data_IF_112182708187
#
_entry.id   IF_112182708187
#
_cell.length_a   1.000
_cell.length_b   1.000
_cell.length_c   1.000
_cell.angle_alpha   90.00
_cell.angle_beta   90.00
_cell.angle_gamma   90.00
#
_symmetry.space_group_name_H-M   'P 1'
#
loop_
_entity.id
_entity.type
_entity.pdbx_description
1 polymer ?
#
# COMPACT_ATOMS: atom_id res chain seq x y z
N UNK A 1 17.09 -13.71 -23.35
CA UNK A 1 16.09 -13.19 -22.39
C UNK A 1 17.07 -12.16 -21.49
N UNK A 2 16.71 -11.01 -21.56
CA UNK A 2 17.49 -9.83 -21.04
C UNK A 2 17.75 -9.29 -19.34
N UNK A 3 18.45 -9.75 -19.02
CA UNK A 3 19.24 -9.82 -17.32
C UNK A 3 18.27 -8.46 -16.77
N UNK A 4 17.94 -7.53 -17.58
CA UNK A 4 17.41 -6.19 -17.51
C UNK A 4 15.81 -6.68 -17.10
N UNK A 5 14.93 -7.71 -17.33
CA UNK A 5 13.60 -7.76 -17.07
C UNK A 5 13.28 -8.14 -15.73
N UNK A 6 14.41 -8.29 -14.72
CA UNK A 6 14.32 -8.64 -12.94
C UNK A 6 14.16 -8.01 -12.31
N UNK A 7 12.85 -7.80 -11.43
CA UNK A 7 13.01 -6.89 -10.58
C UNK A 7 13.99 -7.06 -8.87
N UNK A 8 14.86 -6.80 -9.00
CA UNK A 8 15.24 -7.75 -7.65
C UNK A 8 15.39 -6.56 -6.35
N UNK A 9 15.16 -6.91 -5.23
CA UNK A 9 15.63 -5.75 -4.04
C UNK A 9 15.37 -6.45 -2.96
N UNK A 10 15.77 -6.07 -1.36
CA UNK A 10 15.38 -6.67 -0.26
C UNK A 10 14.71 -5.48 0.65
N UNK A 11 13.81 -5.55 1.71
CA UNK A 11 13.55 -4.82 2.80
C UNK A 11 14.06 -4.65 3.82
N UNK A 12 14.70 -3.62 4.61
CA UNK A 12 14.84 -3.21 5.85
C UNK A 12 13.68 -3.24 6.63
N UNK A 13 13.54 -2.98 7.89
CA UNK A 13 12.67 -2.97 9.24
C UNK A 13 11.91 -1.92 9.00
N UNK A 14 12.59 -0.72 8.85
CA UNK A 14 11.33 0.28 8.78
C UNK A 14 11.26 1.32 7.35
N UNK A 15 11.69 0.29 6.18
CA UNK A 15 11.21 1.11 5.18
C UNK A 15 10.02 1.00 4.84
N UNK A 16 9.65 2.80 4.06
CA UNK A 16 8.71 2.83 3.86
C UNK A 16 8.15 3.31 1.78
N UNK A 17 7.99 2.37 1.27
CA UNK A 17 8.49 2.48 0.09
C UNK A 17 7.18 3.09 -0.62
N UNK A 18 7.14 3.70 -1.00
CA UNK A 18 6.46 4.02 -2.00
C UNK A 18 6.65 3.49 -3.57
N UNK A 19 5.48 3.01 -4.73
CA UNK A 19 5.96 2.33 -5.83
C UNK A 19 5.19 3.15 -6.76
N UNK A 20 6.27 3.75 -7.70
CA UNK A 20 5.46 4.77 -8.52
C UNK A 20 5.85 4.29 -9.82
N UNK A 21 5.66 4.78 -11.20
CA UNK A 21 5.58 4.23 -12.37
C UNK A 21 4.18 4.41 -13.13
N UNK A 22 4.44 4.33 -14.57
CA UNK A 22 3.43 5.03 -15.53
C UNK A 22 2.01 3.66 -15.68
N UNK A 23 2.91 2.74 -15.06
CA UNK A 23 1.78 0.91 -15.47
C UNK A 23 1.45 0.95 -13.84
N UNK A 24 0.35 1.32 -13.73
CA UNK A 24 -0.42 1.08 -12.59
C UNK A 24 -0.59 -0.61 -12.01
N UNK A 25 -1.13 -1.40 -13.26
CA UNK A 25 -1.29 -2.70 -13.37
C UNK A 25 -0.06 -3.52 -13.08
N UNK A 26 1.21 -2.72 -13.53
CA UNK A 26 2.46 -3.52 -12.90
C UNK A 26 2.79 -3.39 -11.67
N UNK A 27 2.37 -2.38 -10.77
CA UNK A 27 2.32 -2.02 -9.62
C UNK A 27 1.16 -3.28 -8.61
N UNK A 28 0.25 -3.29 -9.25
CA UNK A 28 -1.09 -4.55 -8.41
C UNK A 28 -0.82 -5.61 -8.63
N UNK A 29 -0.23 -5.79 -9.88
CA UNK A 29 0.22 -7.58 -10.24
C UNK A 29 1.39 -7.56 -9.68
N UNK A 30 2.19 -6.87 -9.05
CA UNK A 30 3.43 -7.31 -8.05
C UNK A 30 3.10 -7.47 -6.77
N UNK A 31 2.21 -6.34 -5.98
CA UNK A 31 1.44 -6.31 -5.10
C UNK A 31 0.84 -8.20 -4.62
N UNK A 32 0.30 -8.23 -5.56
CA UNK A 32 -0.44 -9.56 -5.72
C UNK A 32 0.00 -10.69 -5.59
N UNK A 33 1.06 -10.61 -6.17
CA UNK A 33 2.78 -12.08 -6.24
C UNK A 33 3.15 -12.16 -4.94
N UNK A 34 3.65 -10.67 -4.61
CA UNK A 34 4.26 -11.08 -2.75
C UNK A 34 3.66 -11.02 -1.92
N UNK A 35 2.09 -11.05 -2.18
CA UNK A 35 0.97 -11.49 -1.15
C UNK A 35 0.25 -12.60 -1.43
N UNK A 36 0.96 -13.10 -2.24
CA UNK A 36 0.65 -14.73 -2.60
C UNK A 36 -0.62 -15.18 -3.32
N UNK A 37 -1.65 -14.24 -3.75
CA UNK A 37 -2.62 -13.87 -4.79
C UNK A 37 -2.51 -14.64 -6.02
N UNK A 38 -1.15 -14.43 -6.54
CA UNK A 38 -0.63 -14.44 -7.62
C UNK A 38 0.47 -15.09 -7.82
N UNK A 39 0.79 -16.38 -8.70
CA UNK A 39 2.06 -16.49 -8.86
C UNK A 39 2.95 -15.94 -9.44
N UNK A 40 4.20 -15.86 -9.62
CA UNK A 40 5.13 -15.13 -10.22
C UNK A 40 5.58 -16.40 -11.92
N UNK A 41 5.53 -15.44 -13.02
CA UNK A 41 6.14 -16.45 -14.05
C UNK A 41 7.25 -17.28 -13.62
N UNK A 42 8.71 -16.26 -13.30
CA UNK A 42 9.59 -16.72 -13.06
C UNK A 42 10.19 -15.89 -11.71
N UNK A 43 10.99 -16.09 -10.92
CA UNK A 43 11.86 -15.52 -9.94
C UNK A 43 10.95 -16.22 -8.67
N UNK A 44 11.33 -15.79 -7.44
CA UNK A 44 11.10 -16.46 -5.96
C UNK A 44 11.11 -14.66 -5.28
N UNK A 45 10.12 -14.68 -4.15
CA UNK A 45 10.24 -13.74 -3.13
C UNK A 45 10.46 -14.73 -1.52
N UNK A 46 11.02 -13.95 -0.97
CA UNK A 46 10.64 -14.55 0.56
C UNK A 46 10.13 -13.42 1.66
N UNK A 47 9.50 -13.84 2.50
CA UNK A 47 9.14 -12.81 3.93
C UNK A 47 10.47 -13.44 4.91
N UNK A 48 10.91 -12.73 5.64
CA UNK A 48 11.65 -12.99 7.08
C UNK A 48 10.47 -13.91 8.18
N UNK A 49 10.84 -15.04 8.59
CA UNK A 49 9.92 -15.80 9.71
C UNK A 49 9.26 -14.72 10.40
N UNK A 50 9.49 -13.52 10.90
CA UNK A 50 9.33 -12.45 12.10
C UNK A 50 8.38 -11.63 11.46
N UNK A 51 7.57 -11.65 10.51
CA UNK A 51 7.24 -11.12 9.29
C UNK A 51 5.58 -11.89 9.59
N UNK A 52 4.46 -10.52 9.49
CA UNK A 52 3.10 -10.99 9.36
C UNK A 52 2.99 -9.79 8.13
N UNK A 53 2.47 -10.18 7.23
CA UNK A 53 2.23 -9.44 5.91
C UNK A 53 -0.08 -9.05 6.18
N UNK A 54 0.01 -7.70 5.68
CA UNK A 54 -1.18 -7.46 5.68
C UNK A 54 -1.72 -6.53 4.44
N UNK A 55 -2.79 -6.86 3.80
CA UNK A 55 -2.95 -6.26 2.07
C UNK A 55 -4.22 -5.55 2.05
N UNK A 56 -4.14 -4.29 1.93
CA UNK A 56 -5.07 -3.46 1.18
C UNK A 56 -5.52 -3.65 -0.44
N UNK A 57 -6.00 -4.27 -0.95
CA UNK A 57 -6.54 -4.31 -2.48
C UNK A 57 -7.07 -2.94 -2.77
N UNK A 58 -7.06 -3.08 -3.92
CA UNK A 58 -7.50 -1.72 -4.61
C UNK A 58 -8.91 -1.67 -4.87
N UNK A 59 -9.46 -3.10 -5.16
CA UNK A 59 -11.06 -3.14 -5.14
C UNK A 59 -11.08 -3.87 -3.73
N UNK A 60 -11.78 -3.26 -2.75
CA UNK A 60 -12.41 -3.83 -1.38
C UNK A 60 -14.16 -3.99 -1.51
N UNK A 61 -14.85 -4.01 -2.11
CA UNK A 61 -16.13 -3.82 -2.16
C UNK A 61 -16.90 -4.79 -1.33
N UNK A 62 -15.86 -5.85 -1.46
CA UNK A 62 -16.52 -7.10 -1.18
C UNK A 62 -16.24 -7.77 0.25
N UNK A 63 -15.27 -6.99 0.97
CA UNK A 63 -14.93 -6.65 2.30
C UNK A 63 -16.57 -6.38 3.03
N UNK A 64 -16.93 -5.10 2.30
CA UNK A 64 -18.13 -4.70 3.59
C UNK A 64 -19.52 -5.31 2.50
N UNK A 65 -19.76 -6.12 1.59
CA UNK A 65 -21.26 -6.51 1.22
C UNK A 65 -21.68 -7.02 2.15
N UNK A 66 -22.14 -7.12 3.48
CA UNK A 66 -22.40 -7.80 4.76
C UNK A 66 -23.40 -7.11 6.06
N UNK A 67 -24.35 -7.31 6.67
CA UNK A 67 -24.83 -6.74 7.24
C UNK A 67 -24.12 -7.27 8.60
N UNK A 68 -22.79 -7.10 8.75
CA UNK A 68 -22.23 -7.27 10.09
C UNK A 68 -22.01 -5.62 10.56
N UNK A 69 -21.84 -5.40 12.12
CA UNK A 69 -21.34 -3.99 12.69
C UNK A 69 -19.84 -4.07 12.61
N UNK A 70 -19.46 -2.68 12.34
CA UNK A 70 -18.23 -2.38 12.59
C UNK A 70 -17.48 -3.49 13.53
N UNK A 71 -17.96 -3.18 14.77
CA UNK A 71 -17.32 -4.02 16.00
C UNK A 71 -17.58 -5.78 15.43
N UNK A 72 -18.24 -6.17 15.17
CA UNK A 72 -18.80 -7.55 14.49
C UNK A 72 -17.40 -7.75 13.55
N UNK A 73 -17.65 -6.99 12.42
CA UNK A 73 -16.95 -7.22 11.30
C UNK A 73 -15.09 -7.28 12.13
N UNK A 74 -14.97 -6.38 12.47
CA UNK A 74 -13.25 -6.48 13.29
C UNK A 74 -13.05 -7.69 14.32
N UNK A 75 -14.27 -8.05 14.93
CA UNK A 75 -13.76 -8.70 15.68
C UNK A 75 -13.43 -10.29 15.18
N UNK A 76 -13.90 -10.58 14.33
CA UNK A 76 -13.58 -11.94 12.68
C UNK A 76 -11.68 -11.38 12.88
N UNK A 77 -11.11 -10.51 12.83
CA UNK A 77 -9.59 -10.18 12.19
C UNK A 77 -8.60 -10.48 14.24
N UNK A 78 -9.18 -10.30 14.74
CA UNK A 78 -8.36 -10.25 15.86
C UNK A 78 -8.55 -11.56 16.83
N UNK A 79 -7.38 -11.44 17.36
CA UNK A 79 -6.69 -12.45 18.02
C UNK A 79 -7.96 -12.77 19.37
N UNK A 80 -8.14 -11.71 20.03
CA UNK A 80 -8.67 -11.53 20.96
C UNK A 80 -10.74 -10.90 20.84
N UNK A 81 -11.18 -12.05 20.77
CA UNK A 81 -12.45 -11.83 20.37
C UNK A 81 -13.43 -11.13 21.29
N UNK A 82 -12.76 -9.99 21.96
CA UNK A 82 -13.59 -9.70 23.05
C UNK A 82 -14.52 -7.95 22.63
N UNK A 83 -15.08 -7.73 22.72
CA UNK A 83 -16.03 -6.46 22.63
C UNK A 83 -15.42 -5.43 22.84
N UNK A 84 -15.15 -5.26 24.38
CA UNK A 84 -14.45 -4.15 24.58
C UNK A 84 -12.65 -4.02 24.43
N UNK A 85 -12.64 -5.29 23.88
CA UNK A 85 -11.17 -5.17 23.33
C UNK A 85 -11.13 -4.10 22.09
N UNK A 86 -11.85 -4.77 21.43
CA UNK A 86 -12.25 -4.20 19.62
C UNK A 86 -12.79 -2.91 19.57
N UNK A 87 -13.63 -2.39 20.75
CA UNK A 87 -14.31 -0.99 20.95
C UNK A 87 -13.33 -0.53 20.90
N UNK A 88 -12.15 -0.71 21.79
CA UNK A 88 -11.08 0.41 22.49
C UNK A 88 -10.10 0.31 21.12
N UNK A 89 -9.92 -0.97 20.38
CA UNK A 89 -9.26 -0.88 19.23
C UNK A 89 -9.65 0.39 18.47
N UNK A 90 -10.83 0.27 17.96
CA UNK A 90 -11.62 1.37 17.01
C UNK A 90 -11.63 2.31 17.46
N UNK A 91 -11.48 3.12 18.74
CA UNK A 91 -11.35 4.15 19.35
C UNK A 91 -10.45 4.93 19.21
N UNK A 92 -9.01 3.99 18.62
CA UNK A 92 -7.51 4.24 18.33
C UNK A 92 -7.92 4.74 17.20
N UNK A 93 -8.12 4.25 16.52
CA UNK A 93 -8.45 3.90 14.80
C UNK A 93 -9.53 5.16 14.79
N UNK A 94 -9.57 6.15 15.22
CA UNK A 94 -10.61 7.48 15.06
C UNK A 94 -12.05 7.21 14.91
N UNK A 95 -12.51 5.76 15.64
CA UNK A 95 -14.00 5.57 15.82
C UNK A 95 -14.61 5.61 16.79
N UNK A 96 -15.59 7.04 17.06
CA UNK A 96 -16.20 7.08 18.03
C UNK A 96 -17.28 5.98 18.62
N UNK A 97 -16.99 5.77 20.07
CA UNK A 97 -17.82 4.24 20.11
C UNK A 97 -19.08 4.51 19.91
N UNK A 98 -19.98 5.19 19.26
CA UNK A 98 -21.25 4.69 19.21
C UNK A 98 -21.03 4.70 17.59
N UNK A 99 -19.74 4.61 16.71
CA UNK A 99 -19.73 4.12 15.56
C UNK A 99 -19.48 2.44 15.38
N UNK A 100 -19.22 1.88 16.58
CA UNK A 100 -19.17 0.74 16.47
C UNK A 100 -20.43 0.18 15.87
N UNK A 101 -21.45 0.21 16.24
CA UNK A 101 -22.91 -0.15 15.55
C UNK A 101 -23.22 0.05 14.33
N UNK A 102 -22.61 0.91 13.84
CA UNK A 102 -22.89 0.76 12.09
C UNK A 102 -22.59 -0.69 11.46
N UNK A 103 -23.47 -0.23 10.46
CA UNK A 103 -23.58 -1.27 9.72
C UNK A 103 -22.08 -1.45 8.58
N UNK A 104 -21.58 -2.03 8.41
CA UNK A 104 -20.36 -1.92 7.35
C UNK A 104 -20.73 -1.54 5.92
N UNK A 105 -22.05 -2.22 5.28
CA UNK A 105 -22.35 -1.52 4.33
C UNK A 105 -22.74 -0.25 4.06
N UNK A 106 -23.17 0.83 5.13
CA UNK A 106 -23.55 1.95 5.14
C UNK A 106 -22.36 3.20 5.11
N UNK A 107 -20.96 2.53 5.32
CA UNK A 107 -20.01 3.59 5.33
C UNK A 107 -19.33 4.42 4.19
N UNK A 108 -19.08 5.04 4.65
CA UNK A 108 -18.41 6.13 3.80
C UNK A 108 -17.31 5.47 2.97
N UNK A 109 -16.43 5.82 2.48
CA UNK A 109 -14.83 5.73 1.84
C UNK A 109 -14.11 5.97 2.74
N UNK A 110 -13.85 7.12 3.31
CA UNK A 110 -13.22 7.16 4.49
C UNK A 110 -13.38 6.22 5.45
N UNK A 111 -14.35 5.98 5.90
CA UNK A 111 -14.92 5.20 6.97
C UNK A 111 -14.68 3.76 6.60
N UNK A 112 -14.74 3.10 5.52
CA UNK A 112 -14.01 2.10 5.18
C UNK A 112 -12.65 1.83 4.99
N UNK A 113 -12.05 2.71 4.33
CA UNK A 113 -10.62 2.98 4.88
C UNK A 113 -9.81 2.40 5.98
N UNK A 114 -10.60 3.16 6.74
CA UNK A 114 -10.00 3.64 8.28
C UNK A 114 -10.45 1.95 9.23
N UNK A 115 -11.56 1.41 8.75
CA UNK A 115 -12.03 -0.08 9.34
C UNK A 115 -10.95 -1.13 8.33
N UNK A 116 -10.50 -1.02 7.20
CA UNK A 116 -9.34 -2.04 6.24
C UNK A 116 -8.18 -1.87 7.05
N UNK A 117 -8.21 -0.46 7.66
CA UNK A 117 -6.45 -0.25 8.19
C UNK A 117 -7.00 -0.87 9.63
N UNK A 118 -8.14 -0.68 10.60
CA UNK A 118 -8.32 -1.28 12.04
C UNK A 118 -7.58 -3.00 11.93
N UNK A 119 -8.31 -3.57 10.62
CA UNK A 119 -8.31 -4.74 10.21
C UNK A 119 -6.88 -5.42 10.13
N UNK A 120 -6.02 -4.93 9.49
CA UNK A 120 -4.72 -4.92 8.98
C UNK A 120 -3.86 -4.37 10.49
N UNK A 121 -3.92 -3.80 11.13
CA UNK A 121 -3.50 -3.45 12.21
C UNK A 121 -4.17 -4.73 13.58
N UNK A 122 -5.30 -4.86 13.87
CA UNK A 122 -5.68 -5.64 15.28
C UNK A 122 -5.01 -7.52 14.65
N UNK A 123 -5.04 -7.72 13.33
CA UNK A 123 -4.17 -8.88 12.82
C UNK A 123 -3.09 -9.34 13.31
N UNK A 124 -2.19 -7.70 14.08
CA UNK A 124 -0.63 -8.31 14.00
C UNK A 124 0.33 -7.78 13.09
N UNK A 125 -0.23 -7.34 12.14
CA UNK A 125 0.89 -7.19 11.19
C UNK A 125 1.68 -6.10 11.19
N UNK A 126 3.25 -6.51 10.84
CA UNK A 126 4.07 -5.61 10.69
C UNK A 126 5.02 -5.18 9.62
N UNK A 127 3.80 -5.87 8.76
CA UNK A 127 4.26 -4.88 6.88
C UNK A 127 2.46 -5.32 5.98
N UNK A 128 2.66 -3.70 6.14
CA UNK A 128 1.29 -3.28 5.42
C UNK A 128 1.39 -3.12 3.90
N UNK A 129 0.87 -3.74 2.72
CA UNK A 129 0.79 -3.50 1.56
C UNK A 129 -0.58 -2.76 0.98
N UNK A 130 -0.68 -1.51 0.53
CA UNK A 130 -1.89 -0.87 0.05
C UNK A 130 -1.70 -0.14 -1.08
N UNK A 131 -2.74 -0.58 -1.91
CA UNK A 131 -2.54 -0.78 -3.31
C UNK A 131 -3.77 0.71 -3.28
N UNK A 132 -3.35 2.06 -3.50
CA UNK A 132 -4.25 3.17 -3.92
C UNK A 132 -5.28 3.24 -2.52
N UNK A 133 -4.85 3.30 -1.33
CA UNK A 133 -5.04 3.50 -0.48
C UNK A 133 -6.17 5.26 -0.15
N UNK A 134 -5.59 5.96 -1.17
CA UNK A 134 -6.29 7.25 -0.95
C UNK A 134 -7.11 7.50 -2.28
N UNK A 135 -7.64 7.09 -3.15
CA UNK A 135 -8.10 6.74 -4.36
C UNK A 135 -9.83 7.05 -3.37
N UNK A 136 -10.18 8.05 -4.59
CA UNK A 136 -11.43 8.19 -3.65
C UNK A 136 -12.22 8.99 -2.38
N UNK A 137 -10.87 9.45 -1.85
CA UNK A 137 -11.24 9.67 -0.55
C UNK A 137 -11.10 11.20 -0.61
N UNK A 138 -11.79 12.25 0.59
CA UNK A 138 -11.61 13.26 0.78
C UNK A 138 -10.46 13.77 1.66
N UNK A 139 -10.05 15.29 1.76
CA UNK A 139 -8.45 15.64 2.21
C UNK A 139 -8.59 15.29 3.52
N UNK A 140 -9.99 15.08 4.48
CA UNK A 140 -9.68 14.56 5.96
C UNK A 140 -9.40 13.56 6.02
N UNK A 141 -10.23 12.44 5.27
CA UNK A 141 -9.72 11.05 5.52
C UNK A 141 -8.40 10.63 4.79
N UNK A 142 -7.90 11.53 3.89
CA UNK A 142 -5.96 11.03 2.98
C UNK A 142 -5.35 11.54 4.70
N UNK A 143 -5.84 12.71 5.58
CA UNK A 143 -4.76 13.37 6.58
C UNK A 143 -4.41 12.45 7.32
N UNK A 144 -5.91 11.72 7.58
CA UNK A 144 -6.21 10.75 8.66
C UNK A 144 -5.81 9.72 8.93
N UNK A 145 -5.36 9.07 7.72
CA UNK A 145 -4.52 7.81 7.04
C UNK A 145 -3.15 7.69 6.84
N UNK A 146 -2.92 9.13 6.29
CA UNK A 146 -1.67 9.77 6.57
C UNK A 146 -0.87 10.01 7.97
N UNK A 147 -1.43 10.42 8.91
CA UNK A 147 -1.28 10.37 10.00
C UNK A 147 -0.82 9.73 10.89
N UNK A 148 -2.21 8.14 10.75
CA UNK A 148 -2.17 7.14 11.03
C UNK A 148 -0.73 6.09 10.38
N UNK A 149 -0.57 6.11 8.99
CA UNK A 149 1.00 5.46 8.45
C UNK A 149 2.13 6.11 9.02
N UNK A 150 2.11 7.21 9.14
CA UNK A 150 3.49 7.97 9.74
C UNK A 150 4.24 7.32 10.78
N UNK A 151 3.09 7.32 11.96
CA UNK A 151 3.30 6.18 12.99
C UNK A 151 3.58 4.95 12.97
N UNK A 152 3.58 4.30 12.17
CA UNK A 152 3.31 3.03 11.95
C UNK A 152 4.81 2.65 12.06
N UNK A 153 4.99 1.37 13.44
CA UNK A 153 6.18 1.50 13.34
C UNK A 153 7.05 -0.26 12.37
N UNK A 154 6.41 -0.18 11.59
CA UNK A 154 6.36 -1.31 11.08
C UNK A 154 7.21 -1.21 9.12
N UNK A 155 7.49 -2.51 8.29
CA UNK A 155 7.12 -1.76 6.35
C UNK A 155 6.13 -1.48 6.40
N UNK A 156 5.62 -0.76 5.62
CA UNK A 156 4.94 -0.06 4.55
C UNK A 156 5.41 -0.22 2.72
N UNK A 157 4.55 -1.14 2.30
CA UNK A 157 4.72 -0.83 0.45
C UNK A 157 3.45 -0.49 0.16
N UNK A 158 3.26 0.91 -0.57
CA UNK A 158 2.44 0.93 -1.07
C UNK A 158 2.37 2.12 -2.33
N UNK A 159 1.54 2.35 -3.22
CA UNK A 159 1.39 3.57 -3.68
C UNK A 159 -0.15 4.32 -4.03
N UNK A 160 0.24 5.32 -4.40
CA UNK A 160 -0.54 6.64 -4.13
C UNK A 160 -0.85 7.44 -5.29
N UNK A 161 -1.45 8.28 -5.96
CA UNK A 161 -1.41 9.15 -6.76
C UNK A 161 -1.72 10.37 -5.97
N UNK A 162 -1.61 10.26 -5.03
CA UNK A 162 -1.90 11.81 -3.70
C UNK A 162 -0.26 12.29 -3.48
N UNK A 163 0.36 13.18 -3.87
CA UNK A 163 1.81 13.77 -4.11
C UNK A 163 2.14 13.92 -2.12
N UNK A 164 1.43 14.34 -2.03
CA UNK A 164 1.58 14.94 -0.27
C UNK A 164 1.46 13.61 0.41
N UNK A 165 0.58 12.46 0.62
CA UNK A 165 0.68 11.27 0.92
C UNK A 165 1.81 10.44 1.02
N UNK A 166 2.41 10.41 -0.19
CA UNK A 166 3.95 9.77 -0.68
C UNK A 166 5.18 10.47 -0.25
N UNK A 167 4.68 12.32 -0.44
CA UNK A 167 6.01 12.94 0.20
C UNK A 167 6.09 12.54 1.58
N UNK A 168 5.04 12.65 2.60
CA UNK A 168 5.19 12.32 3.90
C UNK A 168 5.17 11.06 4.89
N UNK A 169 5.07 9.78 3.74
CA UNK A 169 4.92 8.88 4.56
C UNK A 169 6.48 7.64 3.78
N UNK A 170 6.74 8.47 2.53
CA UNK A 170 7.88 7.14 2.09
C UNK A 170 9.10 7.56 2.37
N UNK A 171 10.03 6.80 2.68
CA UNK A 171 11.60 7.28 2.68
C UNK A 171 12.42 6.55 1.75
N UNK A 172 11.63 5.41 0.60
CA UNK A 172 12.18 5.15 -0.33
C UNK A 172 11.35 5.00 -1.25
N UNK A 173 11.94 5.16 -2.76
CA UNK A 173 10.95 4.73 -4.00
C UNK A 173 11.65 3.95 -5.25
N UNK A 174 10.55 3.18 -5.35
CA UNK A 174 10.65 2.37 -6.26
C UNK A 174 9.96 2.96 -7.77
N UNK A 175 10.38 3.10 -8.38
CA UNK A 175 9.78 3.54 -9.43
C UNK A 175 9.83 1.90 -10.34
N UNK A 176 8.86 1.56 -11.34
CA UNK A 176 8.99 0.11 -12.27
C UNK A 176 8.79 1.25 -13.91
N UNK A 177 9.77 1.11 -14.16
CA UNK A 177 9.85 1.59 -15.76
C UNK A 177 9.37 1.17 -16.56
N UNK A 178 8.27 0.90 -17.96
CA UNK A 178 7.56 0.38 -18.93
C UNK A 178 8.44 -0.44 -19.59
N UNK A 179 10.02 -0.78 -19.83
CA UNK A 179 10.75 -2.06 -20.22
C UNK A 179 11.17 -3.16 -19.08
N UNK A 180 10.04 -2.31 -17.94
CA UNK A 180 10.38 -3.36 -16.72
C UNK A 180 11.40 -3.07 -15.87
N UNK A 181 12.59 -2.41 -16.19
CA UNK A 181 13.39 -2.06 -15.09
C UNK A 181 13.00 -1.61 -13.86
N UNK A 182 13.64 -1.49 -12.79
CA UNK A 182 13.10 -0.71 -11.93
C UNK A 182 14.59 0.01 -11.69
N UNK A 183 13.99 1.04 -10.82
CA UNK A 183 15.02 2.14 -10.40
C UNK A 183 14.64 2.22 -8.60
N UNK A 184 15.52 2.38 -7.56
CA UNK A 184 15.45 1.86 -6.23
C UNK A 184 16.14 2.96 -5.75
N UNK A 185 15.45 3.73 -4.69
CA UNK A 185 16.59 4.99 -4.15
C UNK A 185 16.06 5.08 -2.76
N UNK A 186 16.72 5.63 -1.81
CA UNK A 186 16.64 5.81 -0.82
C UNK A 186 16.69 6.91 -0.62
N UNK A 187 15.20 7.79 -0.72
CA UNK A 187 15.34 9.11 -0.56
C UNK A 187 13.58 9.51 -0.51
N UNK A 188 12.99 10.74 -0.34
CA UNK A 188 12.13 11.50 -0.36
C UNK A 188 11.57 11.37 -1.65
N UNK A 189 9.94 12.05 -1.91
CA UNK A 189 9.56 11.77 -3.09
C UNK A 189 9.73 13.09 -3.55
N UNK A 190 10.41 14.28 -3.25
CA UNK A 190 10.42 15.32 -3.64
C UNK A 190 12.11 15.43 -3.82
N UNK A 191 12.74 15.05 -3.60
CA UNK A 191 14.13 14.80 -3.78
C UNK A 191 14.42 13.45 -4.69
N UNK A 192 13.46 12.50 -4.98
CA UNK A 192 13.39 11.93 -5.95
C UNK A 192 13.10 12.73 -7.32
N UNK A 193 11.71 13.37 -7.33
CA UNK A 193 11.44 14.20 -8.30
C UNK A 193 12.59 15.09 -9.11
N UNK A 194 13.10 15.90 -7.79
CA UNK A 194 14.30 16.81 -8.69
C UNK A 194 15.59 16.15 -9.18
N UNK A 195 15.52 14.90 -9.14
CA UNK A 195 16.80 14.39 -9.05
C UNK A 195 16.98 14.24 -10.34
N UNK A 196 18.40 14.80 -10.89
CA UNK A 196 19.16 14.65 -12.66
C UNK A 196 19.09 13.89 -13.01
N UNK A 197 19.95 12.52 -11.77
CA UNK A 197 20.05 11.29 -12.35
C UNK A 197 19.03 10.11 -12.72
N UNK A 198 17.61 10.54 -11.82
CA UNK A 198 16.80 9.61 -12.42
C UNK A 198 15.90 10.35 -13.49
N UNK A 199 15.87 11.69 -13.61
CA UNK A 199 15.35 12.40 -14.99
C UNK A 199 16.27 11.97 -16.17
N UNK A 200 17.75 11.68 -15.69
CA UNK A 200 18.45 10.99 -17.33
C UNK A 200 18.17 9.56 -17.66
N UNK A 201 17.34 8.52 -16.60
CA UNK A 201 16.99 7.04 -16.44
C UNK A 201 16.22 7.23 -17.00
N UNK A 202 14.88 7.98 -16.59
CA UNK A 202 13.67 8.08 -17.67
C UNK A 202 13.62 8.41 -19.38
N UNK A 203 14.82 9.78 -19.47
CA UNK A 203 14.79 10.45 -20.64
C UNK A 203 15.30 9.37 -21.72
N UNK A 204 16.71 8.93 -20.85
CA UNK A 204 16.90 7.66 -21.59
C UNK A 204 15.94 6.45 -22.46
N UNK A 205 15.12 6.40 -21.61
CA UNK A 205 13.86 5.19 -21.60
C UNK A 205 13.33 5.49 -23.01
N UNK A 206 12.83 6.99 -22.81
CA UNK A 206 12.03 7.62 -23.72
C UNK A 206 12.43 7.65 -24.87
N UNK A 207 13.69 7.95 -25.29
CA UNK A 207 14.75 7.92 -26.53
C UNK A 207 14.17 6.46 -27.00
N UNK A 208 14.51 5.59 -26.41
CA UNK A 208 14.97 3.81 -26.85
C UNK A 208 13.33 3.39 -27.54
N UNK A 209 12.07 4.41 -26.44
CA UNK A 209 10.97 3.73 -27.33
C UNK A 209 10.46 4.62 -28.49
N UNK A 210 11.03 5.91 -28.47
CA UNK A 210 10.42 6.62 -30.04
C UNK A 210 11.48 5.80 -30.88
N UNK A 211 12.76 5.96 -31.04
CA UNK A 211 13.63 5.13 -31.45
C UNK A 211 13.15 3.76 -32.34
N UNK A 212 12.39 2.74 -31.20
CA UNK A 212 11.86 1.32 -31.57
C UNK A 212 10.32 1.53 -32.06
N UNK A 213 9.23 2.86 -31.99
CA UNK A 213 8.04 3.23 -32.86
C UNK A 213 8.66 3.36 -34.63
N UNK A 214 9.67 3.87 -34.70
CA UNK A 214 10.64 4.38 -35.95
C UNK A 214 11.06 3.98 -37.24
N UNK A 215 10.80 2.43 -36.45
CA UNK A 215 11.59 1.32 -37.41
C UNK A 215 10.69 0.00 -37.42
#
# INVERSE_FOLDING_TARGET
RRSSDLISFTLGREDKVAFVGANEQAITTFFKIITGEMEPDEGNYKWGITTTQAYFPKDNTQEFDNDLTITDWLTQYSEIKDATYVRGFLGRMLFPGEDGVKRVRVLSGGEKVRCLLSKMMISGANILILDEPTNHLDMESITALNNGLIKFPGVILFTSHDHQFVQTTANRIMEILPNGTMIDKITTYDEYLASDEMAKKRHVFEITEEDAQDN
#
